data_IF_985523866892
#
_entry.id   IF_985523866892
#
_cell.length_a   1.000
_cell.length_b   1.000
_cell.length_c   1.000
_cell.angle_alpha   90.00
_cell.angle_beta   90.00
_cell.angle_gamma   90.00
#
_symmetry.space_group_name_H-M   'P 1'
#
loop_
_entity.id
_entity.type
_entity.pdbx_description
1 polymer ?
#
# COMPACT_ATOMS: atom_id res chain seq x y z
N UNK A 1 41.44 15.33 -9.81
CA UNK A 1 40.65 15.87 -10.84
C UNK A 1 39.08 15.48 -11.06
N UNK A 2 38.41 16.56 -10.13
CA UNK A 2 37.00 15.34 -10.30
C UNK A 2 36.67 15.43 -11.31
N UNK A 3 36.21 14.36 -12.13
CA UNK A 3 35.51 13.97 -13.39
C UNK A 3 34.11 14.43 -12.95
N UNK A 4 34.00 16.05 -13.86
CA UNK A 4 32.45 17.03 -14.27
C UNK A 4 31.96 15.66 -15.17
N UNK A 5 31.98 14.63 -15.69
CA UNK A 5 30.97 13.45 -16.26
C UNK A 5 30.21 13.00 -15.37
N UNK A 6 30.50 12.15 -14.37
CA UNK A 6 30.43 11.46 -13.46
C UNK A 6 29.23 12.37 -12.53
N UNK A 7 29.92 13.53 -11.95
CA UNK A 7 29.20 14.32 -11.31
C UNK A 7 27.67 14.89 -12.19
N UNK A 8 27.93 15.42 -13.61
CA UNK A 8 26.92 15.63 -13.87
C UNK A 8 25.87 14.70 -14.23
N UNK A 9 26.31 13.40 -14.73
CA UNK A 9 25.39 11.89 -14.36
C UNK A 9 24.54 11.81 -13.05
N UNK A 10 25.42 12.44 -11.77
CA UNK A 10 24.69 11.87 -10.80
C UNK A 10 24.02 12.71 -10.13
N UNK A 11 24.44 13.83 -10.40
CA UNK A 11 23.68 15.13 -9.93
C UNK A 11 22.54 15.25 -11.00
N UNK A 12 21.90 14.88 -12.47
CA UNK A 12 20.95 14.76 -13.36
C UNK A 12 20.03 13.83 -12.78
N UNK A 13 20.51 12.62 -12.66
CA UNK A 13 19.87 11.30 -12.11
C UNK A 13 18.99 11.63 -10.22
N UNK A 14 19.99 12.10 -9.75
CA UNK A 14 19.27 12.56 -8.53
C UNK A 14 18.19 13.47 -8.55
N UNK A 15 18.14 14.49 -9.43
CA UNK A 15 17.66 15.27 -9.37
C UNK A 15 16.38 15.08 -10.23
N UNK A 16 16.23 14.17 -11.29
CA UNK A 16 15.03 13.48 -12.15
C UNK A 16 14.46 12.29 -10.93
N UNK A 17 14.94 11.68 -10.32
CA UNK A 17 14.08 11.15 -9.17
C UNK A 17 13.47 12.18 -8.32
N UNK A 18 13.92 13.12 -7.44
CA UNK A 18 13.21 14.17 -6.59
C UNK A 18 12.41 14.87 -7.52
N UNK A 19 12.72 15.04 -8.53
CA UNK A 19 11.34 15.68 -9.35
C UNK A 19 10.14 14.87 -9.38
N UNK A 20 10.63 13.57 -9.62
CA UNK A 20 8.98 12.96 -9.59
C UNK A 20 8.77 12.55 -8.82
N UNK A 21 9.09 12.39 -7.72
CA UNK A 21 8.63 12.16 -6.26
C UNK A 21 8.17 13.16 -6.10
N UNK A 22 8.62 14.77 -5.95
CA UNK A 22 8.31 15.99 -5.80
C UNK A 22 7.09 16.31 -6.01
N UNK A 23 6.26 15.93 -7.68
CA UNK A 23 5.57 16.37 -8.84
C UNK A 23 4.41 15.12 -8.07
N UNK A 24 4.63 13.63 -7.58
CA UNK A 24 3.74 13.14 -7.15
C UNK A 24 3.53 13.58 -5.83
N UNK A 25 4.15 14.23 -5.01
CA UNK A 25 3.92 14.89 -3.27
C UNK A 25 2.95 16.28 -3.82
N UNK A 26 3.12 16.96 -4.99
CA UNK A 26 2.62 18.18 -5.21
C UNK A 26 1.68 18.28 -5.50
N UNK A 27 1.13 17.44 -6.53
CA UNK A 27 -0.19 17.02 -6.85
C UNK A 27 -1.52 16.65 -6.11
N UNK A 28 -1.30 16.23 -4.67
CA UNK A 28 -1.89 15.75 -3.52
C UNK A 28 -2.56 17.09 -2.63
N UNK A 29 -2.57 18.11 -3.42
CA UNK A 29 -3.47 19.34 -2.53
C UNK A 29 -5.12 19.08 -2.67
N UNK A 30 -5.19 18.05 -3.56
CA UNK A 30 -6.95 18.11 -3.32
C UNK A 30 -7.07 15.98 -3.30
N UNK A 31 -7.30 15.57 -2.23
CA UNK A 31 -8.61 14.49 -2.21
C UNK A 31 -8.26 13.63 -2.74
N UNK A 32 -7.39 13.40 -4.01
CA UNK A 32 -7.67 12.26 -4.30
C UNK A 32 -5.89 11.65 -4.60
N UNK A 33 -5.36 10.78 -4.00
CA UNK A 33 -4.26 10.30 -4.27
C UNK A 33 -3.97 9.79 -5.50
N UNK A 34 -3.17 10.10 -6.72
CA UNK A 34 -3.76 9.40 -8.12
C UNK A 34 -2.74 8.58 -7.89
N UNK A 35 -3.57 7.15 -8.63
CA UNK A 35 -2.91 5.93 -8.10
C UNK A 35 -1.53 5.70 -8.67
N UNK A 36 -0.73 5.16 -7.94
CA UNK A 36 0.50 5.04 -8.58
C UNK A 36 0.38 2.98 -9.24
N UNK A 37 -0.88 3.61 -9.78
CA UNK A 37 -1.06 2.38 -10.93
C UNK A 37 -0.67 2.49 -12.43
N UNK A 38 -0.01 1.78 -12.63
CA UNK A 38 0.60 1.68 -14.13
C UNK A 38 2.28 1.37 -14.23
N UNK A 39 2.64 1.56 -12.98
CA UNK A 39 4.32 1.60 -12.77
C UNK A 39 4.86 0.05 -12.12
N UNK A 40 4.56 -1.17 -12.19
CA UNK A 40 4.16 -2.43 -11.66
C UNK A 40 4.07 -2.20 -9.83
N UNK A 41 3.33 -2.69 -9.05
CA UNK A 41 2.71 -2.61 -7.68
C UNK A 41 3.75 -2.16 -6.68
N UNK A 42 3.72 -2.08 -5.54
CA UNK A 42 4.29 -1.44 -4.87
C UNK A 42 4.11 -2.53 -3.22
N UNK A 43 5.34 -2.76 -2.32
CA UNK A 43 5.10 -3.82 -1.52
C UNK A 43 4.61 -2.85 -0.03
N UNK A 44 3.86 -3.34 0.42
CA UNK A 44 3.60 -2.61 1.72
C UNK A 44 4.08 -3.76 3.02
N UNK A 45 4.81 -3.66 3.64
CA UNK A 45 5.43 -4.25 4.84
C UNK A 45 5.09 -3.51 6.27
N UNK A 46 4.82 -4.57 7.38
CA UNK A 46 4.09 -3.55 8.62
C UNK A 46 4.53 -4.72 9.98
N UNK A 47 4.79 -4.34 11.20
CA UNK A 47 4.75 -5.09 12.10
C UNK A 47 3.19 -5.36 12.92
N UNK A 48 2.60 -4.21 12.05
CA UNK A 48 1.06 -4.92 12.33
C UNK A 48 0.07 -3.81 11.93
N UNK A 49 -1.01 -4.14 11.09
CA UNK A 49 -2.07 -3.04 10.90
C UNK A 49 -3.15 -3.65 11.54
N UNK A 50 -4.23 -2.38 12.05
CA UNK A 50 -5.13 -2.52 12.59
C UNK A 50 -6.18 -1.74 12.14
N UNK A 51 -7.62 -1.87 12.00
CA UNK A 51 -8.24 -0.98 11.84
C UNK A 51 -9.97 -1.50 11.68
N UNK A 52 -10.58 -0.63 11.49
CA UNK A 52 -12.16 -0.87 11.69
C UNK A 52 -12.78 -0.97 10.28
N UNK A 53 -14.01 -1.39 10.24
CA UNK A 53 -15.08 -1.46 9.31
C UNK A 53 -14.35 -2.41 7.98
N UNK A 54 -13.54 -3.75 8.44
CA UNK A 54 -13.19 -4.15 6.85
C UNK A 54 -14.20 -4.52 6.32
N UNK A 55 -13.91 -4.05 4.89
CA UNK A 55 -14.88 -4.40 3.70
C UNK A 55 -13.80 -5.09 2.57
N UNK A 56 -13.79 -6.42 2.27
CA UNK A 56 -13.20 -6.83 1.09
C UNK A 56 -13.83 -7.71 0.35
N UNK A 57 -13.83 -7.32 -1.35
CA UNK A 57 -14.40 -7.44 -2.15
C UNK A 57 -13.83 -7.94 -3.18
N UNK A 58 -13.95 -8.72 -4.31
CA UNK A 58 -13.36 -8.66 -5.72
C UNK A 58 -13.38 -7.70 -6.32
N UNK A 59 -12.29 -7.22 -7.30
CA UNK A 59 -12.33 -5.79 -8.00
C UNK A 59 -11.39 -6.14 -9.37
N UNK A 60 -11.05 -5.16 -9.74
CA UNK A 60 -9.92 -5.11 -11.01
C UNK A 60 -9.27 -3.81 -10.91
N UNK A 61 -8.22 -3.94 -11.19
CA UNK A 61 -7.04 -2.47 -11.34
C UNK A 61 -6.07 -3.34 -12.71
N UNK A 62 -5.38 -1.73 -12.44
CA UNK A 62 -4.62 -1.73 -13.79
C UNK A 62 -3.46 -2.30 -13.05
N UNK A 63 -2.52 -3.05 -13.83
CA UNK A 63 -1.22 -3.72 -13.67
C UNK A 63 -0.44 -2.68 -14.41
N UNK A 64 0.88 -3.49 -14.25
CA UNK A 64 2.09 -2.49 -15.40
C UNK A 64 1.99 -3.46 -16.66
N UNK A 65 1.56 -4.40 -17.03
CA UNK A 65 1.55 -5.71 -18.01
C UNK A 65 -0.32 -5.97 -18.41
N UNK A 66 -1.25 -5.18 -17.43
CA UNK A 66 -2.93 -6.39 -17.96
C UNK A 66 -3.54 -5.17 -17.42
N UNK A 67 -4.59 -4.63 -18.33
CA UNK A 67 -5.53 -3.93 -18.07
C UNK A 67 -6.42 -4.49 -17.05
N UNK A 68 -7.37 -4.06 -15.76
CA UNK A 68 -8.05 -5.07 -15.51
C UNK A 68 -7.38 -6.01 -15.09
N UNK A 69 -6.81 -6.27 -14.43
CA UNK A 69 -5.99 -7.42 -13.52
C UNK A 69 -6.92 -7.64 -12.35
N UNK A 70 -7.99 -9.15 -12.16
CA UNK A 70 -8.59 -9.40 -11.11
C UNK A 70 -7.77 -8.97 -9.99
N UNK A 71 -8.09 -8.36 -8.71
CA UNK A 71 -7.64 -8.41 -7.01
C UNK A 71 -8.54 -8.38 -6.29
N UNK A 72 -8.42 -8.21 -5.02
CA UNK A 72 -8.52 -8.48 -4.07
C UNK A 72 -8.79 -6.64 -3.63
N UNK A 73 -9.95 -6.04 -3.19
CA UNK A 73 -10.28 -4.57 -2.50
C UNK A 73 -10.63 -4.36 -1.63
N UNK A 74 -9.81 -3.92 -0.40
CA UNK A 74 -9.76 -3.45 1.09
C UNK A 74 -10.25 -1.89 1.29
N UNK A 75 -10.89 -1.90 2.06
CA UNK A 75 -11.65 -1.12 2.68
C UNK A 75 -11.47 -1.09 4.12
N UNK A 76 -10.54 -0.57 4.53
CA UNK A 76 -10.77 -0.18 6.09
C UNK A 76 -11.14 1.69 6.86
N UNK A 77 -11.41 1.44 7.86
CA UNK A 77 -11.51 3.10 8.59
C UNK A 77 -10.80 3.11 9.90
N UNK A 78 -10.88 4.22 10.31
CA UNK A 78 -9.75 4.37 11.49
C UNK A 78 -8.17 3.61 11.75
N UNK A 79 -7.78 3.58 10.69
CA UNK A 79 -6.33 2.46 10.52
C UNK A 79 -5.14 2.74 11.03
N UNK A 80 -4.54 1.91 11.79
CA UNK A 80 -2.96 2.11 12.68
C UNK A 80 -2.29 0.69 12.18
N UNK A 81 -1.21 1.49 12.00
CA UNK A 81 -0.16 0.68 10.85
C UNK A 81 1.20 0.93 12.09
N UNK A 82 1.73 0.05 12.37
CA UNK A 82 3.10 -0.33 13.67
C UNK A 82 3.85 -0.81 12.04
N UNK A 83 5.33 0.17 12.45
CA UNK A 83 6.24 0.01 11.77
C UNK A 83 6.04 -0.40 9.97
N UNK A 84 5.52 0.83 9.17
CA UNK A 84 5.05 1.00 8.13
C UNK A 84 6.60 0.78 7.15
N UNK A 85 6.80 0.20 6.39
CA UNK A 85 7.73 0.02 5.35
C UNK A 85 6.83 -0.21 3.73
N UNK A 86 6.73 1.17 3.09
CA UNK A 86 6.80 1.42 2.01
C UNK A 86 7.85 1.32 0.93
N UNK A 87 7.66 0.10 0.07
CA UNK A 87 8.66 -0.02 -1.20
C UNK A 87 8.24 0.05 -2.60
N UNK A 88 8.98 0.70 -3.37
CA UNK A 88 8.75 0.92 -4.92
C UNK A 88 10.24 0.17 -5.38
N UNK A 89 9.67 -0.46 -6.39
CA UNK A 89 11.57 -0.80 -7.09
C UNK A 89 10.98 0.00 -8.79
N UNK A 90 11.88 0.44 -9.25
CA UNK A 90 11.48 0.96 -10.70
C UNK A 90 12.85 0.64 -11.46
N UNK A 91 12.22 -0.02 -12.76
CA UNK A 91 13.20 -0.40 -13.66
C UNK A 91 13.71 0.98 -14.81
N UNK A 92 14.79 1.26 -14.45
CA UNK A 92 15.73 2.23 -14.95
C UNK A 92 16.13 2.04 -16.62
N UNK A 93 15.79 0.99 -16.87
CA UNK A 93 15.98 0.86 -18.48
C UNK A 93 15.12 1.30 -19.54
N UNK A 94 13.91 1.22 -19.21
CA UNK A 94 12.90 1.51 -19.93
C UNK A 94 13.05 3.44 -20.07
N UNK A 95 14.08 4.28 -18.87
CA UNK A 95 14.23 5.68 -19.27
C UNK A 95 15.47 5.49 -19.71
N UNK A 96 16.29 4.89 -20.06
CA UNK A 96 17.80 5.15 -20.90
C UNK A 96 18.93 5.05 -19.95
N UNK A 97 18.51 4.71 -18.40
CA UNK A 97 19.27 4.36 -17.31
C UNK A 97 19.64 2.84 -17.19
N UNK A 98 20.79 2.72 -16.81
CA UNK A 98 21.07 0.97 -16.54
C UNK A 98 20.72 1.03 -14.74
N UNK A 99 20.08 -0.50 -14.43
CA UNK A 99 20.17 -0.49 -13.19
C UNK A 99 18.18 -0.55 -12.51
N UNK A 100 18.21 -0.53 -11.30
CA UNK A 100 17.07 -0.59 -11.00
C UNK A 100 17.02 0.89 -9.67
N UNK A 101 16.26 1.55 -9.60
CA UNK A 101 16.19 2.36 -8.06
C UNK A 101 14.50 2.04 -7.32
N UNK A 102 15.11 1.95 -5.95
CA UNK A 102 13.58 1.51 -5.05
C UNK A 102 13.82 2.72 -3.97
N UNK A 103 12.97 2.97 -4.06
CA UNK A 103 11.86 3.78 -3.52
C UNK A 103 11.56 3.16 -1.65
N UNK A 104 11.94 3.70 -0.60
CA UNK A 104 11.72 3.41 0.64
C UNK A 104 10.88 4.37 1.57
N UNK A 105 9.62 3.73 1.90
CA UNK A 105 9.29 5.14 2.86
C UNK A 105 8.88 4.25 4.27
N UNK A 106 9.30 4.68 4.87
CA UNK A 106 9.07 4.01 6.49
C UNK A 106 8.47 5.53 7.46
N UNK A 107 7.66 4.57 8.24
CA UNK A 107 7.38 5.84 9.40
C UNK A 107 6.26 4.31 10.49
N UNK A 108 5.96 5.30 11.55
CA UNK A 108 5.61 4.45 12.35
C UNK A 108 6.45 3.64 13.42
N UNK A 109 7.46 4.71 13.44
CA UNK A 109 8.65 3.77 14.33
C UNK A 109 8.60 4.22 15.76
N UNK A 110 9.39 4.00 16.87
CA UNK A 110 9.61 4.12 18.04
C UNK A 110 8.40 4.31 18.74
N UNK A 111 7.48 3.38 19.01
CA UNK A 111 6.32 3.71 19.50
C UNK A 111 5.27 3.94 19.16
N UNK A 112 5.26 5.30 18.23
CA UNK A 112 4.34 5.86 17.37
C UNK A 112 3.40 5.02 16.15
N UNK A 113 2.08 4.70 16.14
CA UNK A 113 1.60 4.03 14.57
C UNK A 113 1.40 5.43 13.46
N UNK A 114 1.55 5.26 12.38
CA UNK A 114 1.24 5.41 11.26
C UNK A 114 0.01 5.77 11.27
N UNK A 115 -1.44 6.63 11.04
CA UNK A 115 -2.76 6.20 11.55
C UNK A 115 -2.73 6.83 10.12
N UNK A 116 -4.42 6.52 9.59
CA UNK A 116 -5.19 6.90 8.24
C UNK A 116 -6.37 6.89 8.94
N UNK A 117 -7.65 7.76 8.30
CA UNK A 117 -8.65 8.26 8.90
C UNK A 117 -9.57 7.25 7.73
N UNK A 118 -9.28 6.09 6.64
CA UNK A 118 -9.74 5.64 5.71
C UNK A 118 -8.86 4.63 5.00
N UNK A 119 -8.86 3.58 4.82
CA UNK A 119 -7.89 3.37 3.92
C UNK A 119 -8.68 2.30 2.68
N UNK A 120 -8.23 2.71 1.57
CA UNK A 120 -8.51 1.44 0.02
C UNK A 120 -7.37 1.16 -0.09
N UNK A 121 -7.41 0.01 -0.60
CA UNK A 121 -6.36 -0.92 -1.11
C UNK A 121 -6.79 -1.61 -2.06
N UNK A 122 -6.32 -1.75 -3.89
CA UNK A 122 -6.42 -2.51 -4.16
C UNK A 122 -4.92 -3.70 -4.35
N UNK A 123 -5.00 -5.16 -4.53
CA UNK A 123 -3.85 -6.21 -3.84
C UNK A 123 -4.22 -7.70 -4.69
N UNK A 124 -3.14 -7.90 -5.48
CA UNK A 124 -3.57 -9.46 -5.47
C UNK A 124 -3.01 -10.01 -4.85
N UNK A 125 -1.71 -9.80 -3.74
CA UNK A 125 -1.75 -10.73 -2.64
C UNK A 125 -1.14 -9.72 -1.42
N UNK A 126 -1.92 -10.87 -0.26
CA UNK A 126 -1.91 -9.84 0.73
C UNK A 126 -1.82 -11.87 1.66
N UNK A 127 -0.43 -11.24 3.05
CA UNK A 127 -0.33 -12.00 3.59
C UNK A 127 0.17 -11.70 5.18
N UNK A 128 0.31 -12.32 6.16
CA UNK A 128 0.83 -12.18 7.50
C UNK A 128 0.57 -13.14 7.91
N UNK A 129 1.55 -13.05 8.87
CA UNK A 129 1.97 -14.33 9.92
C UNK A 129 0.39 -14.94 10.57
N UNK A 130 -0.68 -13.87 10.63
CA UNK A 130 -1.88 -14.05 11.28
C UNK A 130 -2.72 -12.86 11.26
N UNK A 131 -3.62 -13.37 11.06
CA UNK A 131 -5.03 -11.85 11.05
C UNK A 131 -6.07 -12.50 11.74
N UNK A 132 -6.48 -11.96 12.94
CA UNK A 132 -8.33 -11.61 13.43
C UNK A 132 -8.96 -10.73 13.01
N UNK A 133 -10.10 -11.24 12.94
CA UNK A 133 -11.53 -10.79 12.18
C UNK A 133 -12.32 -10.53 13.87
N UNK A 134 -12.64 -9.27 13.75
CA UNK A 134 -14.03 -9.63 14.87
C UNK A 134 -15.32 -9.27 14.22
N UNK A 135 -16.30 -10.62 14.52
CA UNK A 135 -17.56 -10.28 13.63
C UNK A 135 -17.42 -10.51 12.35
N UNK A 136 -16.67 -11.41 11.79
CA UNK A 136 -16.39 -11.84 10.66
C UNK A 136 -18.10 -12.60 10.15
N UNK A 137 -18.45 -11.68 8.79
CA UNK A 137 -18.93 -11.77 7.91
C UNK A 137 -18.80 -12.26 6.66
N UNK A 138 -18.91 -13.40 5.91
CA UNK A 138 -18.82 -14.36 4.64
C UNK A 138 -20.25 -14.51 3.72
N UNK A 139 -20.46 -12.97 2.95
CA UNK A 139 -21.44 -13.40 1.94
C UNK A 139 -20.92 -13.38 0.47
N UNK A 140 -22.10 -14.61 0.05
CA UNK A 140 -21.76 -14.82 -1.47
C UNK A 140 -23.18 -14.33 -2.19
N UNK A 141 -23.07 -13.28 -3.05
CA UNK A 141 -24.13 -13.15 -3.92
C UNK A 141 -24.62 -13.41 -5.18
N UNK A 142 -25.55 -14.11 -6.13
CA UNK A 142 -25.44 -13.75 -7.43
C UNK A 142 -25.78 -12.60 -8.05
N UNK A 143 -24.43 -12.24 -8.33
CA UNK A 143 -24.40 -10.70 -9.11
C UNK A 143 -24.10 -10.67 -10.61
N UNK A 144 -23.93 -9.96 -11.44
CA UNK A 144 -23.32 -9.16 -12.76
C UNK A 144 -22.61 -8.43 -12.41
N UNK A 145 -22.17 -7.91 -10.99
CA UNK A 145 -21.02 -7.27 -10.90
C UNK A 145 -19.68 -8.03 -9.80
N UNK A 146 -18.76 -8.02 -10.39
CA UNK A 146 -17.96 -8.93 -9.56
C UNK A 146 -17.86 -8.30 -8.14
N UNK A 147 -17.10 -6.91 -7.58
CA UNK A 147 -17.78 -6.63 -6.84
C UNK A 147 -18.97 -6.53 -5.57
N UNK A 148 -19.39 -7.36 -6.20
CA UNK A 148 -20.92 -7.81 -5.14
C UNK A 148 -20.78 -9.36 -5.01
N UNK A 149 -20.21 -10.28 -5.70
CA UNK A 149 -20.31 -11.67 -6.21
C UNK A 149 -19.77 -12.35 -4.83
N UNK A 150 -19.02 -12.08 -4.22
CA UNK A 150 -18.44 -11.96 -2.78
C UNK A 150 -18.04 -11.04 -1.63
N UNK A 151 -18.29 -10.80 -0.40
CA UNK A 151 -17.87 -9.55 0.26
C UNK A 151 -17.49 -10.18 1.92
N UNK A 152 -16.54 -10.12 2.34
CA UNK A 152 -15.96 -10.20 3.49
C UNK A 152 -15.92 -8.58 4.36
N UNK A 153 -16.80 -8.96 5.65
CA UNK A 153 -17.06 -7.93 6.33
C UNK A 153 -16.49 -8.38 7.42
N UNK A 154 -15.88 -7.06 8.47
CA UNK A 154 -15.53 -7.48 9.76
C UNK A 154 -15.99 -6.16 10.37
N UNK A 155 -16.95 -5.65 10.70
CA UNK A 155 -17.70 -4.47 11.17
C UNK A 155 -16.64 -4.15 13.06
N UNK A 156 -16.83 -2.98 13.20
CA UNK A 156 -16.12 -2.60 14.42
C UNK A 156 -17.50 -2.62 15.76
N UNK A 157 -18.73 -2.87 15.15
CA UNK A 157 -19.37 -3.19 16.14
C UNK A 157 -20.67 -4.50 14.92
N UNK A 158 -20.68 -5.34 15.03
CA UNK A 158 -21.27 -6.43 14.90
C UNK A 158 -23.18 -6.26 14.80
N UNK A 159 -23.03 -5.63 13.86
CA UNK A 159 -24.81 -5.63 13.51
C UNK A 159 -25.12 -6.63 12.46
N UNK A 160 -25.17 -8.06 12.70
CA UNK A 160 -25.55 -8.78 12.09
C UNK A 160 -27.36 -9.10 12.35
N UNK A 161 -28.16 -8.81 11.72
CA UNK A 161 -29.34 -9.06 11.86
C UNK A 161 -29.85 -10.32 11.07
N UNK A 162 -29.22 -11.46 11.28
CA UNK A 162 -29.52 -12.82 10.78
C UNK A 162 -31.00 -13.48 11.05
N UNK A 163 -31.59 -13.97 10.27
CA UNK A 163 -33.01 -14.34 10.61
C UNK A 163 -33.06 -14.50 12.21
N UNK A 164 -32.14 -15.04 12.96
CA UNK A 164 -32.53 -15.70 13.94
C UNK A 164 -30.87 -16.20 15.17
N UNK A 165 -30.48 -15.24 14.55
CA UNK A 165 -28.82 -15.47 15.64
C UNK A 165 -28.40 -14.04 15.77
N UNK A 166 -28.48 -13.51 16.51
CA UNK A 166 -27.96 -11.75 16.95
C UNK A 166 -26.34 -12.19 17.40
N UNK A 167 -25.21 -12.08 16.35
CA UNK A 167 -24.02 -12.20 17.05
C UNK A 167 -22.94 -11.17 17.15
N UNK A 168 -23.46 -10.81 18.77
CA UNK A 168 -22.78 -9.65 19.37
C UNK A 168 -21.42 -10.18 19.60
N UNK A 169 -20.73 -9.30 18.92
CA UNK A 169 -19.19 -9.37 19.66
C UNK A 169 -18.16 -8.72 18.51
N UNK A 170 -17.41 -8.70 19.22
CA UNK A 170 -16.51 -8.17 19.06
C UNK A 170 -15.62 -6.44 19.50
N UNK A 171 -14.50 -7.02 20.10
CA UNK A 171 -13.63 -5.47 20.55
C UNK A 171 -13.44 -4.86 18.95
N UNK A 172 -13.36 -3.65 18.80
CA UNK A 172 -12.32 -2.96 18.43
C UNK A 172 -10.97 -3.86 18.39
N UNK A 173 -10.26 -3.77 17.05
CA UNK A 173 -10.99 -3.24 15.73
C UNK A 173 -11.06 -4.46 15.01
N UNK A 174 -11.72 -3.92 13.82
CA UNK A 174 -12.48 -5.04 12.94
C UNK A 174 -11.62 -6.15 12.22
N UNK A 175 -10.29 -5.69 12.31
CA UNK A 175 -9.22 -6.15 11.34
C UNK A 175 -8.12 -5.85 12.17
N UNK A 176 -7.13 -7.27 12.62
CA UNK A 176 -5.89 -6.81 12.46
C UNK A 176 -5.13 -8.07 12.14
N UNK A 177 -4.03 -7.49 11.56
CA UNK A 177 -2.74 -8.20 11.17
C UNK A 177 -1.35 -8.64 11.66
N UNK A 178 -0.46 -9.01 11.65
CA UNK A 178 0.51 -9.48 12.35
C UNK A 178 1.49 -9.80 11.20
N UNK A 179 2.79 -8.91 11.37
CA UNK A 179 3.85 -9.15 10.43
C UNK A 179 2.88 -9.03 8.60
N UNK A 180 2.11 -8.37 8.57
CA UNK A 180 1.78 -8.02 7.03
C UNK A 180 2.68 -7.93 5.93
N UNK A 181 2.38 -8.69 4.78
CA UNK A 181 3.25 -8.22 3.33
C UNK A 181 1.87 -8.25 2.65
N UNK A 182 1.92 -7.15 2.31
CA UNK A 182 1.00 -6.59 0.70
C UNK A 182 1.60 -5.95 -0.15
N UNK A 183 1.18 -6.97 -1.27
CA UNK A 183 1.33 -6.58 -2.54
C UNK A 183 0.55 -5.61 -3.24
N UNK A 184 0.45 -4.69 -3.40
CA UNK A 184 -0.68 -3.10 -3.81
C UNK A 184 -0.17 -2.68 -5.06
N UNK A 185 -1.45 -2.59 -6.05
CA UNK A 185 -1.05 -1.65 -6.92
C UNK A 185 -2.09 -0.31 -7.16
N UNK A 186 -2.62 -0.46 -6.27
CA UNK A 186 -3.34 1.30 -5.37
C UNK A 186 -3.24 0.84 -3.89
N UNK A 187 -3.34 2.35 -3.53
CA UNK A 187 -3.51 2.71 -2.19
C UNK A 187 -4.38 4.28 -2.49
N UNK A 188 -5.17 4.19 -1.38
CA UNK A 188 -5.59 5.66 -1.25
C UNK A 188 -6.02 6.42 0.46
N UNK A 189 -5.67 7.40 0.65
CA UNK A 189 -6.58 7.69 1.84
C UNK A 189 -7.17 8.99 1.76
N UNK A 190 -7.89 9.15 2.73
CA UNK A 190 -8.63 10.55 2.51
C UNK A 190 -7.74 11.46 3.38
N UNK A 191 -6.52 10.47 4.35
CA UNK A 191 -5.60 11.35 5.46
C UNK A 191 -4.76 10.49 6.09
N UNK A 192 -3.86 10.58 5.75
CA UNK A 192 -2.83 9.71 6.25
C UNK A 192 -1.73 10.85 7.20
N UNK A 193 -1.26 10.39 8.73
CA UNK A 193 -0.28 10.79 9.54
C UNK A 193 1.04 9.77 9.30
N UNK A 194 1.90 10.16 9.38
CA UNK A 194 3.41 9.04 9.15
C UNK A 194 4.66 9.99 10.12
N UNK A 195 4.34 9.31 11.37
CA UNK A 195 5.51 10.13 12.29
C UNK A 195 6.17 9.52 11.91
N UNK A 196 6.91 9.73 12.29
CA UNK A 196 8.92 9.67 12.04
C UNK A 196 9.11 9.08 10.67
N UNK A 197 8.59 10.07 9.62
CA UNK A 197 8.69 9.68 8.25
C UNK A 197 9.82 9.71 7.93
N UNK A 198 10.73 8.65 7.22
CA UNK A 198 11.95 8.50 6.29
C UNK A 198 11.25 8.07 4.85
N UNK A 199 12.14 8.76 4.04
CA UNK A 199 12.24 9.02 2.46
C UNK A 199 13.61 8.20 2.32
N UNK A 200 13.91 7.63 1.69
CA UNK A 200 15.11 6.66 1.28
C UNK A 200 15.10 6.43 -0.23
N UNK A 201 15.92 6.86 -1.27
CA UNK A 201 16.29 6.17 -2.77
C UNK A 201 17.37 5.90 -2.82
N UNK A 202 17.23 4.29 -3.19
CA UNK A 202 18.33 3.53 -3.21
C UNK A 202 18.38 3.09 -4.84
N UNK A 203 19.73 2.72 -4.70
CA UNK A 203 20.24 3.05 -6.58
C UNK A 203 21.12 1.46 -6.48
N UNK A 204 20.66 0.64 -7.58
CA UNK A 204 21.47 -0.89 -8.00
C UNK A 204 21.50 -1.00 -9.43
N UNK A 205 23.26 -0.59 -9.75
CA UNK A 205 23.87 -0.07 -11.41
C UNK A 205 23.69 -1.14 -12.13
N UNK A 206 23.94 -2.85 -11.33
CA UNK A 206 24.09 -3.36 -12.19
C UNK A 206 23.14 -4.82 -12.02
N UNK A 207 21.55 -4.72 -11.30
CA UNK A 207 20.84 -5.34 -11.21
C UNK A 207 21.20 -6.88 -10.53
N UNK A 208 21.99 -6.52 -9.13
CA UNK A 208 21.97 -7.84 -8.86
C UNK A 208 21.38 -8.03 -7.93
N UNK A 209 20.24 -6.96 -7.18
CA UNK A 209 19.66 -6.77 -6.37
C UNK A 209 20.33 -6.49 -5.14
N UNK A 210 21.44 -6.07 -4.59
CA UNK A 210 22.04 -5.48 -4.05
C UNK A 210 22.17 -3.56 -4.30
N UNK A 211 21.53 -2.88 -3.20
CA UNK A 211 21.81 -1.16 -3.57
C UNK A 211 22.68 -0.73 -2.61
N UNK A 212 23.61 -0.27 -3.69
CA UNK A 212 24.96 0.06 -3.36
C UNK A 212 25.32 1.64 -2.80
N UNK A 213 23.78 2.16 -3.65
CA UNK A 213 23.93 3.79 -2.82
C UNK A 213 22.57 3.85 -2.26
N UNK A 214 22.56 4.48 -1.13
CA UNK A 214 21.25 5.21 -0.42
C UNK A 214 21.77 6.40 -0.12
N UNK A 215 20.39 7.76 -0.37
CA UNK A 215 20.55 8.70 -0.31
C UNK A 215 19.66 9.68 1.22
#
# INVERSE_FOLDING_TARGET
MYDKSILAKSTGASLGVVAIVGMLFLSTGTAFATPISGIGGFVINADGIEGDDLILYPGSADAENASQYPQGVVELSAVEIEGLELVKVFNLDQYGLSGNARLVITAGNNGQNATASSLLLKTPQLSADSAKFSGLTIDETQSSNIGQVLTLRAPNTPSVTTREVSLSGGSNPGLQLHNPSIRATYLATNEITLPSLGLEVQFDPDNDGTYEYAG
#
